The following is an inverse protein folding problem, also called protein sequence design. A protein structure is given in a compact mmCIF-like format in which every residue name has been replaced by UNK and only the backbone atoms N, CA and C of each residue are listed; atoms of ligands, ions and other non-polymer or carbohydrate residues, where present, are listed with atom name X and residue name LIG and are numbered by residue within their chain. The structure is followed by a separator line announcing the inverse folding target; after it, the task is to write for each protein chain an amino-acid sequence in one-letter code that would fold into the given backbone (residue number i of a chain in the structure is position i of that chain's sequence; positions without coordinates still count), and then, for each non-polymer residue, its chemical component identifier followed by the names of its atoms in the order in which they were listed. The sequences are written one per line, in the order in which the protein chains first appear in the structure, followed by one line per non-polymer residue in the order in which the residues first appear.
data_IF_689752998786
#
_entry.id   IF_689752998786
#
_cell.length_a   1.000
_cell.length_b   1.000
_cell.length_c   1.000
_cell.angle_alpha   90.00
_cell.angle_beta   90.00
_cell.angle_gamma   90.00
#
_symmetry.space_group_name_H-M   'P 1'
#
loop_
_entity.id
_entity.type
_entity.pdbx_description
1 polymer ?
#
# COMPACT_ATOMS: atom_id res chain seq x y z
N UNK A 1 -14.28 16.68 2.97
CA UNK A 1 -14.40 15.67 4.28
C UNK A 1 -15.55 15.40 5.08
N UNK A 2 -16.23 14.25 4.38
CA UNK A 2 -17.31 14.04 5.06
C UNK A 2 -17.41 14.32 6.26
N UNK A 3 -18.83 14.48 6.87
CA UNK A 3 -19.04 14.32 8.23
C UNK A 3 -19.32 13.62 8.99
N UNK A 4 -19.19 12.24 7.94
CA UNK A 4 -19.34 10.79 8.70
C UNK A 4 -17.45 10.58 9.04
N UNK A 5 -16.58 11.04 8.37
CA UNK A 5 -15.08 10.98 8.82
C UNK A 5 -14.67 11.21 10.23
N UNK A 6 -15.19 12.97 10.53
CA UNK A 6 -15.36 13.72 11.47
C UNK A 6 -15.41 12.48 12.57
N UNK A 7 -17.17 12.17 12.40
CA UNK A 7 -17.57 11.69 13.65
C UNK A 7 -17.05 9.93 14.20
N UNK A 8 -16.55 9.49 12.80
CA UNK A 8 -15.82 8.26 12.95
C UNK A 8 -14.18 8.62 13.79
N UNK A 9 -13.81 9.40 13.48
CA UNK A 9 -12.49 9.89 14.04
C UNK A 9 -12.93 10.47 15.28
N UNK A 10 -13.25 11.27 15.44
CA UNK A 10 -14.16 11.63 17.40
C UNK A 10 -14.01 10.59 18.14
N UNK A 11 -15.09 9.52 17.81
CA UNK A 11 -15.54 8.22 18.23
C UNK A 11 -13.83 7.15 18.97
N UNK A 12 -12.94 6.98 17.99
CA UNK A 12 -12.16 6.45 17.87
C UNK A 12 -10.98 7.38 18.72
N UNK A 13 -11.01 8.72 18.69
CA UNK A 13 -9.88 9.50 19.96
C UNK A 13 -10.76 9.14 21.08
N UNK A 14 -11.65 9.22 21.12
CA UNK A 14 -12.52 9.16 22.60
C UNK A 14 -12.46 7.81 23.25
N UNK A 15 -12.63 6.36 22.25
CA UNK A 15 -12.48 5.35 22.98
C UNK A 15 -10.89 4.89 23.14
N UNK A 16 -9.48 5.66 22.57
CA UNK A 16 -8.57 5.50 22.81
C UNK A 16 -8.42 6.14 24.15
N UNK A 17 -8.65 7.37 24.38
CA UNK A 17 -8.63 8.34 25.46
C UNK A 17 -9.27 7.54 26.48
N UNK A 18 -10.51 7.00 26.91
CA UNK A 18 -10.79 6.06 27.73
C UNK A 18 -10.09 5.46 28.36
N UNK A 19 -9.59 4.49 27.13
CA UNK A 19 -9.05 3.10 27.34
C UNK A 19 -7.30 3.43 28.40
N UNK A 20 -6.87 4.65 27.88
CA UNK A 20 -5.53 5.47 28.89
C UNK A 20 -5.86 5.74 29.63
N UNK A 21 -7.04 6.45 29.87
CA UNK A 21 -7.70 6.78 31.47
C UNK A 21 -7.84 5.90 32.30
N UNK A 22 -8.44 4.87 31.88
CA UNK A 22 -8.38 3.52 32.98
C UNK A 22 -7.44 2.71 32.89
N UNK A 23 -6.03 2.47 32.17
CA UNK A 23 -5.09 1.48 32.18
C UNK A 23 -4.64 3.04 33.47
N UNK A 24 -4.31 4.05 33.20
CA UNK A 24 -3.44 5.15 34.28
C UNK A 24 -4.07 4.89 35.53
N UNK A 25 -5.71 4.99 35.87
CA UNK A 25 -6.13 4.84 37.22
C UNK A 25 -6.00 3.28 37.59
N UNK A 26 -6.01 2.05 37.00
CA UNK A 26 -5.57 0.97 37.49
C UNK A 26 -4.14 1.05 37.66
N UNK A 27 -3.09 1.06 36.88
CA UNK A 27 -1.93 1.84 37.44
C UNK A 27 -1.31 2.54 38.78
N UNK A 28 -2.56 3.83 39.43
CA UNK A 28 -2.09 4.06 39.94
C UNK A 28 -3.12 3.72 41.35
N UNK A 29 -4.07 2.74 40.97
CA UNK A 29 -5.00 1.83 42.46
C UNK A 29 -3.83 0.74 43.18
N UNK A 30 -3.10 -0.05 41.81
CA UNK A 30 -2.30 -0.82 42.10
C UNK A 30 -1.18 0.02 42.84
N UNK A 31 -0.65 0.84 42.72
CA UNK A 31 0.69 1.35 43.11
C UNK A 31 0.52 2.13 44.61
N UNK A 32 -0.94 2.03 44.28
CA UNK A 32 -1.67 2.52 46.37
C UNK A 32 -1.88 1.03 46.93
N UNK A 33 -1.83 0.18 46.13
CA UNK A 33 -2.31 -1.17 46.94
C UNK A 33 -1.35 -1.52 47.43
N UNK A 34 -0.56 -1.13 46.62
CA UNK A 34 0.98 -1.88 46.80
C UNK A 34 1.59 -1.13 48.17
N UNK A 35 1.98 -0.17 48.05
CA UNK A 35 2.26 0.61 49.46
C UNK A 35 1.65 0.90 50.42
N UNK A 36 0.13 0.97 50.69
CA UNK A 36 -0.61 0.18 51.86
C UNK A 36 -0.02 -1.16 52.27
N UNK A 37 0.22 -2.18 51.24
CA UNK A 37 0.62 -2.99 51.28
C UNK A 37 1.77 -3.23 52.24
N UNK A 38 2.81 -2.47 51.92
CA UNK A 38 4.21 -2.41 52.57
C UNK A 38 4.25 -1.33 54.03
N UNK A 39 3.28 -0.84 54.22
CA UNK A 39 3.13 -0.25 55.43
C UNK A 39 2.62 -1.00 56.69
N UNK A 40 2.09 -2.34 56.71
CA UNK A 40 1.30 -2.93 57.48
C UNK A 40 2.61 -4.08 57.34
N UNK A 41 3.41 -4.60 58.52
CA UNK A 41 4.16 -5.50 59.33
C UNK A 41 3.09 -6.59 59.77
N UNK A 42 3.45 -7.96 60.22
CA UNK A 42 2.84 -8.82 59.87
C UNK A 42 1.83 -9.41 61.22
N UNK A 43 0.54 -9.04 61.11
CA UNK A 43 -0.10 -10.15 62.35
C UNK A 43 -1.20 -11.25 61.76
N UNK A 44 -0.93 -12.17 61.25
CA UNK A 44 -1.95 -13.36 61.57
C UNK A 44 -3.20 -13.26 60.79
N UNK A 45 -3.89 -12.64 60.26
CA UNK A 45 -5.27 -12.55 59.90
C UNK A 45 -5.24 -11.88 58.51
N UNK A 46 -4.43 -11.34 58.17
CA UNK A 46 -4.79 -9.96 56.58
C UNK A 46 -4.70 -10.90 55.88
N UNK A 47 -4.28 -11.54 55.46
CA UNK A 47 -3.85 -12.72 54.26
C UNK A 47 -5.84 -13.26 53.41
N UNK A 48 -6.41 -13.16 54.39
CA UNK A 48 -7.84 -13.59 53.78
C UNK A 48 -8.91 -12.36 53.10
N UNK A 49 -8.51 -11.09 53.73
CA UNK A 49 -9.25 -9.88 53.30
C UNK A 49 -8.78 -9.49 52.63
N UNK A 50 -7.02 -9.20 52.03
CA UNK A 50 -6.55 -9.24 50.57
C UNK A 50 -7.12 -9.60 49.56
N UNK A 51 -7.05 -10.93 49.51
CA UNK A 51 -7.90 -11.89 48.49
C UNK A 51 -8.94 -11.10 47.98
N UNK A 52 -10.11 -11.12 48.98
CA UNK A 52 -11.37 -10.73 48.43
C UNK A 52 -11.41 -9.32 48.30
N UNK A 53 -10.62 -8.52 48.54
CA UNK A 53 -10.62 -6.96 48.34
C UNK A 53 -10.14 -6.70 46.64
N UNK A 54 -9.23 -7.57 46.31
CA UNK A 54 -8.55 -7.42 44.74
C UNK A 54 -9.39 -8.23 44.14
N UNK A 55 -10.27 -8.91 44.57
CA UNK A 55 -11.03 -9.85 42.98
C UNK A 55 -12.81 -9.27 43.39
N UNK A 56 -12.52 -8.41 44.19
CA UNK A 56 -14.29 -7.38 44.43
C UNK A 56 -13.61 -6.07 43.09
N UNK A 57 -13.08 -5.40 43.32
CA UNK A 57 -12.12 -4.24 42.38
C UNK A 57 -12.33 -4.59 41.05
N UNK A 58 -11.56 -5.92 40.84
CA UNK A 58 -11.26 -6.07 39.13
C UNK A 58 -12.49 -6.64 38.84
N UNK A 59 -13.47 -7.44 39.60
CA UNK A 59 -15.02 -7.75 39.10
C UNK A 59 -15.97 -6.18 38.93
N UNK A 60 -15.77 -5.47 39.75
CA UNK A 60 -16.52 -4.32 39.69
C UNK A 60 -15.66 -3.22 38.11
N UNK A 61 -14.17 -3.22 38.22
CA UNK A 61 -13.97 -2.91 36.97
C UNK A 61 -14.36 -3.53 35.33
N UNK A 62 -14.35 -4.90 35.69
CA UNK A 62 -15.00 -5.86 34.24
C UNK A 62 -16.28 -5.39 33.80
N UNK A 63 -17.13 -4.92 35.25
CA UNK A 63 -18.39 -4.88 34.76
C UNK A 63 -18.58 -3.45 34.18
N UNK A 64 -18.27 -2.83 34.42
CA UNK A 64 -17.69 -1.48 33.96
C UNK A 64 -17.58 -1.28 32.60
N UNK A 65 -16.51 -1.97 32.09
CA UNK A 65 -15.91 -1.94 30.84
C UNK A 65 -16.98 -3.05 29.84
N UNK A 66 -17.68 -3.85 29.96
CA UNK A 66 -18.65 -4.43 29.86
C UNK A 66 -19.88 -3.58 29.52
N UNK A 67 -20.65 -2.88 30.67
CA UNK A 67 -21.44 -1.76 30.47
C UNK A 67 -20.95 -0.67 29.05
N UNK A 68 -19.88 -0.58 29.59
CA UNK A 68 -19.10 0.78 28.03
C UNK A 68 -19.40 0.24 26.87
N UNK A 69 -18.84 -1.35 26.47
CA UNK A 69 -19.28 -2.03 25.20
C UNK A 69 -20.66 -1.75 24.95
N UNK A 70 -21.68 -2.48 26.31
CA UNK A 70 -23.24 -2.58 25.51
C UNK A 70 -23.67 -1.64 25.28
N UNK A 71 -23.48 -0.22 25.88
CA UNK A 71 -23.77 0.78 25.48
C UNK A 71 -23.02 1.71 24.24
N UNK A 72 -21.53 1.15 24.25
CA UNK A 72 -21.22 1.75 22.83
C UNK A 72 -21.74 0.94 21.32
N UNK A 73 -22.23 -0.14 21.44
CA UNK A 73 -22.64 -1.28 20.76
C UNK A 73 -24.34 -0.51 20.27
N UNK A 74 -24.79 -0.54 21.41
CA UNK A 74 -26.67 0.18 21.60
C UNK A 74 -26.15 1.43 20.64
N UNK A 75 -25.70 2.52 21.16
CA UNK A 75 -25.32 3.71 20.32
C UNK A 75 -24.58 3.45 19.04
N UNK A 76 -24.33 2.59 18.31
CA UNK A 76 -23.65 2.43 17.22
C UNK A 76 -24.85 1.52 16.22
N UNK A 77 -25.44 0.79 17.12
CA UNK A 77 -26.79 0.35 16.46
C UNK A 77 -27.99 1.24 15.98
N UNK A 78 -27.99 1.93 17.11
CA UNK A 78 -29.10 2.92 16.86
C UNK A 78 -28.61 4.58 15.76
N UNK A 79 -27.54 4.81 16.09
CA UNK A 79 -26.92 5.64 14.92
C UNK A 79 -26.69 4.67 13.51
N UNK A 80 -27.12 3.77 12.95
CA UNK A 80 -26.91 3.35 11.54
C UNK A 80 -27.96 3.94 11.10
N UNK A 81 -28.01 4.55 9.90
CA UNK A 81 -29.28 4.92 9.27
C UNK A 81 -29.89 4.24 9.24
N UNK A 82 -31.38 4.68 9.12
CA UNK A 82 -32.81 3.00 8.74
C UNK A 82 -32.35 3.17 7.08
N UNK A 83 -32.30 1.99 6.56
CA UNK A 83 -32.10 1.44 5.38
C UNK A 83 -31.37 0.47 5.31
N UNK A 84 -30.08 0.76 6.08
CA UNK A 84 -29.10 -1.06 5.90
C UNK A 84 -29.44 -1.85 5.92
N UNK A 85 -30.20 -2.41 7.15
CA UNK A 85 -31.15 -3.92 6.92
C UNK A 85 -32.20 -3.94 5.77
N UNK A 86 -32.76 -3.06 5.17
CA UNK A 86 -33.53 -3.41 3.90
C UNK A 86 -32.66 -3.24 2.51
N UNK A 87 -31.28 -2.83 2.16
CA UNK A 87 -30.56 -3.40 1.31
C UNK A 87 -30.47 -4.98 1.16
N UNK A 88 -31.46 -5.42 -0.29
CA UNK A 88 -31.02 -6.25 -0.27
C UNK A 88 -29.77 -7.25 -0.83
N UNK A 89 -29.70 -8.39 -0.19
CA UNK A 89 -28.83 -8.80 0.20
C UNK A 89 -27.62 -9.13 -1.02
N UNK A 90 -26.66 -8.22 -0.90
CA UNK A 90 -26.11 -8.00 -2.59
C UNK A 90 -25.62 -9.04 -2.81
N UNK A 91 -26.64 -9.95 -4.02
CA UNK A 91 -26.23 -11.25 -4.52
C UNK A 91 -24.90 -10.78 -5.40
N UNK A 92 -23.91 -11.41 -4.95
CA UNK A 92 -22.19 -11.35 -5.75
C UNK A 92 -22.82 -11.14 -7.06
N UNK A 93 -22.95 -10.14 -7.80
CA UNK A 93 -22.87 -9.88 -8.67
C UNK A 93 -22.03 -10.54 -10.06
N UNK A 94 -20.97 -10.79 -9.20
CA UNK A 94 -19.80 -11.88 -10.11
C UNK A 94 -20.53 -13.72 -10.02
N UNK A 95 -21.44 -13.98 -9.38
CA UNK A 95 -22.32 -14.85 -9.52
C UNK A 95 -23.03 -15.46 -10.65
N UNK A 96 -23.55 -14.07 -11.31
CA UNK A 96 -24.98 -14.16 -12.07
C UNK A 96 -24.40 -15.38 -13.34
N UNK A 97 -25.53 -15.14 -13.98
CA UNK A 97 -25.36 -16.42 -15.48
C UNK A 97 -24.69 -15.66 -16.15
N UNK A 98 -24.59 -14.11 -16.06
CA UNK A 98 -24.20 -13.18 -17.26
C UNK A 98 -22.20 -13.44 -16.79
N UNK A 99 -21.97 -13.00 -15.70
CA UNK A 99 -20.35 -13.55 -15.53
C UNK A 99 -19.93 -15.08 -15.34
N UNK A 100 -21.28 -16.13 -15.38
CA UNK A 100 -20.40 -17.02 -15.71
C UNK A 100 -20.02 -17.47 -17.30
N UNK A 101 -21.43 -16.89 -18.13
CA UNK A 101 -21.32 -16.49 -19.46
C UNK A 101 -19.73 -16.15 -20.13
N UNK A 102 -19.57 -15.02 -19.55
CA UNK A 102 -17.93 -13.80 -20.30
C UNK A 102 -17.16 -14.78 -19.27
N UNK A 103 -17.30 -15.78 -18.22
CA UNK A 103 -15.93 -16.51 -17.94
C UNK A 103 -15.69 -18.00 -18.89
N UNK A 104 -17.05 -18.06 -19.14
CA UNK A 104 -16.59 -19.54 -20.06
C UNK A 104 -16.37 -18.82 -21.65
N UNK A 105 -16.58 -17.97 -22.28
CA UNK A 105 -15.93 -17.02 -23.29
C UNK A 105 -14.35 -16.87 -22.76
N UNK A 106 -14.11 -16.14 -21.57
CA UNK A 106 -12.50 -16.13 -21.38
C UNK A 106 -11.88 -17.84 -21.41
N UNK A 107 -12.80 -18.37 -20.60
CA UNK A 107 -12.27 -19.91 -20.52
C UNK A 107 -11.96 -20.40 -22.24
N UNK A 108 -12.68 -20.57 -23.07
CA UNK A 108 -12.71 -20.96 -24.15
C UNK A 108 -11.69 -20.21 -24.79
N UNK A 109 -11.28 -19.18 -24.95
CA UNK A 109 -10.30 -18.36 -25.61
C UNK A 109 -8.67 -19.11 -24.84
N UNK A 110 -9.02 -18.66 -23.75
CA UNK A 110 -7.31 -19.01 -22.91
C UNK A 110 -7.55 -20.39 -22.86
N UNK A 111 -8.16 -21.62 -23.39
CA UNK A 111 -8.02 -22.81 -23.51
C UNK A 111 -7.98 -23.23 -25.16
N UNK A 112 -8.16 -22.80 -26.11
CA UNK A 112 -7.72 -22.96 -27.38
C UNK A 112 -6.90 -23.84 -28.09
N UNK A 113 -5.64 -23.27 -27.26
CA UNK A 113 -4.47 -23.37 -27.59
C UNK A 113 -3.20 -22.80 -26.68
N UNK A 114 -1.93 -22.22 -27.08
CA UNK A 114 -0.93 -21.83 -26.13
C UNK A 114 -1.49 -20.71 -25.99
N UNK A 115 -1.23 -19.90 -25.04
CA UNK A 115 -1.73 -18.79 -24.02
C UNK A 115 -0.60 -17.53 -24.42
N UNK A 116 -0.62 -17.17 -25.77
CA UNK A 116 0.47 -15.62 -26.20
C UNK A 116 0.12 -14.70 -25.97
N UNK A 117 0.83 -13.42 -26.23
CA UNK A 117 0.54 -12.39 -26.05
C UNK A 117 -1.43 -11.81 -26.62
N UNK A 118 -1.39 -12.19 -27.89
CA UNK A 118 -2.13 -11.98 -28.67
C UNK A 118 -3.64 -12.69 -27.92
N UNK A 119 -3.34 -13.73 -27.83
CA UNK A 119 -4.37 -14.74 -27.00
C UNK A 119 -5.07 -14.21 -26.22
N UNK A 120 -4.13 -13.43 -24.75
CA UNK A 120 -4.27 -12.37 -23.81
C UNK A 120 -5.40 -11.24 -23.82
N UNK A 121 -4.55 -10.51 -24.63
CA UNK A 121 -5.39 -9.35 -25.59
C UNK A 121 -6.94 -9.62 -25.83
N UNK A 122 -7.23 -10.64 -26.93
CA UNK A 122 -8.46 -11.37 -27.34
C UNK A 122 -9.16 -11.34 -26.18
N UNK A 123 -8.44 -12.13 -24.87
CA UNK A 123 -9.94 -12.37 -23.66
C UNK A 123 -9.92 -11.01 -23.61
N UNK A 124 -9.23 -10.10 -23.45
CA UNK A 124 -9.29 -8.98 -22.60
C UNK A 124 -10.07 -8.02 -23.40
N UNK A 125 -10.52 -8.21 -24.65
CA UNK A 125 -11.05 -7.46 -25.51
C UNK A 125 -12.75 -8.38 -25.15
N UNK A 126 -13.07 -9.20 -24.25
CA UNK A 126 -14.42 -9.86 -23.70
C UNK A 126 -14.56 -8.87 -22.67
N UNK A 127 -15.82 -7.84 -23.06
CA UNK A 127 -16.49 -7.24 -22.01
C UNK A 127 -17.06 -7.81 -21.08
N UNK A 128 -16.38 -7.72 -19.74
CA UNK A 128 -17.45 -8.68 -18.66
C UNK A 128 -18.51 -7.52 -18.47
N UNK A 129 -19.72 -8.39 -17.76
CA UNK A 129 -21.08 -7.75 -17.49
C UNK A 129 -20.87 -6.57 -16.12
N UNK A 130 -21.64 -5.49 -16.64
CA UNK A 130 -22.27 -4.51 -15.79
C UNK A 130 -21.00 -3.30 -15.68
N UNK A 131 -20.00 -3.22 -16.97
CA UNK A 131 -19.39 -2.19 -17.22
C UNK A 131 -20.24 -1.06 -17.75
N UNK A 132 -22.00 -0.68 -17.92
CA UNK A 132 -22.37 0.06 -18.47
C UNK A 132 -23.50 0.42 -17.60
N UNK A 133 -22.89 1.93 -16.47
CA UNK A 133 -23.47 2.26 -15.85
C UNK A 133 -22.93 2.85 -14.37
N UNK A 134 -22.72 4.14 -14.08
CA UNK A 134 -22.27 4.81 -13.42
C UNK A 134 -21.79 4.45 -11.85
N UNK A 135 -22.96 3.71 -11.84
CA UNK A 135 -23.78 3.44 -10.54
C UNK A 135 -23.05 2.38 -9.41
N UNK A 136 -21.41 2.70 -8.95
CA UNK A 136 -21.55 2.98 -8.02
C UNK A 136 -20.04 2.59 -7.45
N UNK A 137 -19.59 3.43 -7.42
CA UNK A 137 -17.86 3.96 -7.61
C UNK A 137 -17.18 2.62 -6.03
N UNK A 138 -18.33 2.35 -5.64
CA UNK A 138 -17.71 1.08 -4.21
C UNK A 138 -18.17 -0.57 -4.83
N UNK A 139 -18.81 -0.47 -5.89
CA UNK A 139 -18.78 -1.96 -6.80
C UNK A 139 -17.73 -2.08 -7.69
N UNK A 140 -16.67 -0.90 -7.99
CA UNK A 140 -15.93 -1.04 -9.44
C UNK A 140 -15.00 -1.84 -8.45
N UNK A 141 -14.47 -1.31 -7.42
CA UNK A 141 -13.24 -2.02 -7.21
C UNK A 141 -13.33 -3.72 -6.92
N UNK A 142 -14.34 -4.18 -6.59
CA UNK A 142 -14.74 -5.50 -6.23
C UNK A 142 -14.94 -6.17 -7.63
N UNK A 143 -15.58 -5.68 -8.46
CA UNK A 143 -15.87 -5.84 -9.75
C UNK A 143 -14.62 -5.78 -10.50
N UNK A 144 -13.20 -5.14 -10.58
CA UNK A 144 -12.27 -4.93 -10.94
C UNK A 144 -11.13 -6.34 -10.68
N UNK A 145 -11.26 -6.39 -9.19
CA UNK A 145 -10.51 -7.68 -8.83
C UNK A 145 -11.18 -9.19 -9.05
N UNK A 146 -12.68 -9.15 -9.14
CA UNK A 146 -13.25 -10.30 -9.57
C UNK A 146 -12.64 -10.53 -11.11
N UNK A 147 -12.82 -9.38 -11.89
CA UNK A 147 -11.86 -9.53 -13.29
C UNK A 147 -10.75 -10.24 -12.84
N UNK A 148 -9.75 -9.46 -12.74
CA UNK A 148 -8.44 -10.01 -12.55
C UNK A 148 -8.50 -11.25 -12.03
N UNK A 149 -9.11 -12.02 -10.90
CA UNK A 149 -8.96 -13.27 -10.63
C UNK A 149 -9.54 -14.51 -11.27
N UNK A 150 -10.31 -13.95 -12.44
CA UNK A 150 -10.40 -14.93 -13.75
C UNK A 150 -9.19 -15.05 -14.38
N UNK A 151 -8.89 -13.76 -15.16
CA UNK A 151 -7.39 -13.91 -15.64
C UNK A 151 -5.70 -14.56 -14.96
N UNK A 152 -5.87 -14.26 -13.69
CA UNK A 152 -4.97 -14.48 -12.69
C UNK A 152 -5.09 -16.28 -12.22
N UNK A 153 -6.35 -16.91 -12.65
CA UNK A 153 -6.43 -18.10 -12.52
C UNK A 153 -5.52 -18.94 -13.92
N UNK A 154 -5.54 -18.17 -14.47
CA UNK A 154 -4.05 -18.94 -15.65
C UNK A 154 -2.83 -18.57 -15.52
N UNK A 155 -1.98 -19.72 -15.16
CA UNK A 155 -0.59 -19.58 -14.98
C UNK A 155 0.36 -18.64 -16.13
N UNK A 156 -0.37 -18.73 -17.38
CA UNK A 156 0.57 -18.00 -18.34
C UNK A 156 0.43 -16.75 -18.45
N UNK A 157 -0.62 -16.44 -17.86
CA UNK A 157 -1.10 -14.72 -17.63
C UNK A 157 -0.74 -14.42 -16.39
N UNK A 158 -0.79 -15.06 -15.24
CA UNK A 158 0.71 -14.47 -14.41
C UNK A 158 1.86 -14.29 -14.36
N UNK A 159 2.53 -15.05 -15.70
CA UNK A 159 3.81 -15.23 -16.00
C UNK A 159 4.09 -13.99 -16.90
N UNK A 160 2.84 -13.96 -17.43
CA UNK A 160 3.32 -12.46 -18.79
C UNK A 160 2.93 -11.54 -18.26
N UNK A 161 2.14 -11.13 -17.04
CA UNK A 161 1.89 -10.33 -16.00
C UNK A 161 3.12 -10.08 -15.36
N UNK A 162 3.83 -10.93 -14.94
CA UNK A 162 5.23 -10.66 -14.25
C UNK A 162 6.16 -10.56 -14.50
N UNK A 163 6.05 -11.30 -16.07
CA UNK A 163 7.68 -11.01 -17.02
C UNK A 163 7.41 -9.71 -17.70
N UNK A 164 6.40 -9.11 -17.95
CA UNK A 164 5.85 -7.68 -19.01
C UNK A 164 5.45 -6.52 -17.44
N UNK A 165 5.57 -6.18 -16.79
CA UNK A 165 4.70 -5.62 -15.68
C UNK A 165 5.33 -5.60 -13.91
N UNK A 166 6.00 -6.90 -13.99
CA UNK A 166 5.97 -7.04 -12.19
C UNK A 166 4.93 -7.76 -11.56
N UNK A 167 3.91 -7.70 -12.04
CA UNK A 167 2.71 -7.79 -11.64
C UNK A 167 2.97 -9.57 -10.90
N UNK A 168 2.63 -9.76 -9.64
CA UNK A 168 2.75 -10.81 -8.66
C UNK A 168 1.42 -11.60 -8.43
N UNK A 169 1.42 -12.81 -7.45
CA UNK A 169 0.21 -13.07 -7.56
C UNK A 169 -0.32 -12.37 -6.22
N UNK A 170 0.26 -11.84 -5.29
CA UNK A 170 0.25 -11.41 -4.23
C UNK A 170 -0.18 -9.76 -3.87
N UNK A 171 0.06 -9.39 -5.64
CA UNK A 171 -0.38 -7.60 -6.53
C UNK A 171 -1.93 -7.71 -5.82
N UNK A 172 -1.90 -6.12 -5.31
CA UNK A 172 -3.47 -5.57 -5.04
C UNK A 172 -4.43 -5.58 -5.57
N UNK A 173 -3.89 -4.29 -6.56
CA UNK A 173 -4.65 -4.10 -7.64
C UNK A 173 -5.23 -2.74 -7.06
N UNK A 174 -4.72 -2.07 -6.44
CA UNK A 174 -5.55 -0.96 -5.57
C UNK A 174 -5.32 0.00 -5.19
N UNK A 175 -3.81 0.23 -6.44
CA UNK A 175 -3.38 1.92 -6.09
C UNK A 175 -2.25 1.79 -4.65
N UNK A 176 -2.23 1.01 -4.15
CA UNK A 176 -1.65 0.96 -3.06
C UNK A 176 -0.52 0.26 -2.59
N UNK A 177 0.85 0.38 -2.79
CA UNK A 177 1.75 -0.45 -2.18
C UNK A 177 1.58 -1.03 -0.67
N UNK A 178 1.64 -2.69 -0.57
CA UNK A 178 1.80 -3.60 0.70
C UNK A 178 3.11 -3.16 1.15
N UNK A 179 3.31 -2.97 2.73
CA UNK A 179 5.01 -2.76 2.56
C UNK A 179 4.63 -4.44 3.04
N UNK A 180 6.03 -4.69 2.75
CA UNK A 180 6.90 -6.04 2.38
C UNK A 180 6.75 -6.41 4.43
N UNK A 181 6.68 -7.94 3.94
CA UNK A 181 6.19 -8.26 5.46
C UNK A 181 4.82 -7.94 6.41
N UNK A 182 4.02 -7.31 5.68
CA UNK A 182 2.93 -7.08 6.67
C UNK A 182 1.61 -8.37 6.18
N UNK A 183 1.61 -9.07 7.08
CA UNK A 183 0.35 -9.83 6.60
C UNK A 183 -1.23 -9.22 6.10
N UNK A 184 -1.30 -7.95 6.94
CA UNK A 184 -2.30 -7.27 6.41
C UNK A 184 -2.61 -6.28 5.42
N UNK A 185 -4.00 -6.31 4.33
CA UNK A 185 -3.75 -5.24 3.52
C UNK A 185 -3.79 -3.88 3.99
N UNK A 186 -4.82 -4.02 5.33
CA UNK A 186 -4.64 -2.55 6.29
C UNK A 186 -3.54 -1.81 6.33
N UNK A 187 -2.03 -2.20 5.88
CA UNK A 187 -0.84 -1.58 5.75
C UNK A 187 -0.79 -0.46 4.60
N UNK A 188 -1.14 -1.11 3.22
CA UNK A 188 -1.10 -0.62 1.86
C UNK A 188 -1.57 1.03 2.43
N UNK A 189 -0.54 1.88 2.05
CA UNK A 189 -0.44 3.14 2.30
C UNK A 189 0.26 3.63 1.37
N UNK A 190 1.24 3.85 0.77
CA UNK A 190 1.62 4.35 -0.14
C UNK A 190 1.24 4.03 -1.85
N UNK A 191 0.75 5.07 -2.39
CA UNK A 191 0.23 5.19 -3.55
C UNK A 191 1.35 4.66 -4.52
N UNK A 192 1.01 3.72 -5.35
CA UNK A 192 1.99 2.93 -6.49
C UNK A 192 1.14 3.57 -8.10
N UNK A 193 2.34 3.52 -8.53
CA UNK A 193 2.03 3.58 -10.28
C UNK A 193 3.06 2.45 -11.43
N UNK A 194 2.70 2.57 -12.35
CA UNK A 194 3.23 1.92 -13.01
C UNK A 194 3.48 2.44 -14.39
N UNK A 195 4.90 2.97 -14.99
CA UNK A 195 5.47 3.63 -16.16
C UNK A 195 6.48 2.90 -16.37
N UNK A 196 6.47 3.26 -17.64
CA UNK A 196 7.16 2.95 -18.64
C UNK A 196 8.76 2.25 -18.22
N UNK A 197 9.53 1.66 -18.68
CA UNK A 197 10.69 0.85 -18.69
C UNK A 197 11.68 2.06 -18.95
N UNK A 198 11.78 2.81 -18.66
CA UNK A 198 12.72 3.88 -19.33
C UNK A 198 13.67 3.85 -19.32
N UNK A 199 15.25 4.00 -20.19
CA UNK A 199 16.39 4.08 -19.93
C UNK A 199 16.96 4.85 -18.85
N UNK A 200 17.94 4.65 -18.25
CA UNK A 200 18.60 5.68 -17.41
C UNK A 200 18.95 6.73 -17.80
N UNK A 201 19.40 7.31 -18.92
CA UNK A 201 19.80 8.10 -20.11
C UNK A 201 18.05 8.81 -20.18
N UNK A 202 17.11 8.44 -19.77
CA UNK A 202 16.06 9.35 -20.08
C UNK A 202 15.49 10.90 -19.41
N UNK A 203 15.38 11.51 -19.85
CA UNK A 203 15.67 12.94 -19.13
C UNK A 203 15.18 13.47 -17.64
N UNK A 204 14.01 12.82 -17.53
CA UNK A 204 13.36 12.82 -16.50
C UNK A 204 13.33 11.66 -15.31
N UNK A 205 14.56 10.65 -15.52
CA UNK A 205 14.78 9.54 -14.73
C UNK A 205 16.77 9.80 -13.95
N UNK A 206 16.53 10.01 -13.20
CA UNK A 206 17.68 10.00 -12.08
C UNK A 206 18.42 8.60 -11.35
N UNK A 207 19.53 8.11 -11.29
CA UNK A 207 19.82 7.09 -10.77
C UNK A 207 20.87 7.32 -9.79
N UNK A 208 20.72 6.53 -8.46
CA UNK A 208 21.77 6.69 -7.36
C UNK A 208 22.21 5.19 -7.68
N UNK A 209 23.01 4.18 -7.02
CA UNK A 209 23.80 2.78 -6.52
C UNK A 209 24.43 3.28 -5.34
N UNK A 210 23.71 2.81 -5.01
CA UNK A 210 24.28 2.39 -3.21
C UNK A 210 24.55 1.25 -2.46
N UNK A 211 25.65 1.11 -1.90
CA UNK A 211 26.31 -0.34 -1.41
C UNK A 211 25.59 -0.21 0.25
N UNK A 212 24.79 -1.76 0.12
CA UNK A 212 23.91 -1.95 1.38
C UNK A 212 24.98 -2.88 2.30
N UNK A 213 24.56 -2.75 3.68
CA UNK A 213 24.36 -1.47 4.32
C UNK A 213 25.04 -0.47 4.19
N UNK A 214 24.96 0.53 4.31
CA UNK A 214 25.86 2.30 3.87
C UNK A 214 25.01 3.45 4.65
N UNK A 215 26.12 3.89 4.81
CA UNK A 215 25.62 5.45 5.55
C UNK A 215 24.52 6.13 5.16
N UNK A 216 24.07 5.79 4.13
CA UNK A 216 22.25 6.33 3.74
C UNK A 216 21.71 5.94 3.54
N UNK A 217 21.34 4.67 4.40
CA UNK A 217 20.38 3.59 4.49
C UNK A 217 19.13 4.47 5.58
N UNK A 218 19.88 4.87 6.68
CA UNK A 218 19.69 5.73 7.55
C UNK A 218 18.82 6.91 7.43
N UNK A 219 19.45 7.41 6.49
CA UNK A 219 19.34 9.03 5.70
C UNK A 219 17.70 9.26 5.52
N UNK A 220 16.99 10.27 5.71
CA UNK A 220 15.92 10.84 5.34
C UNK A 220 16.23 10.92 3.88
N UNK A 221 15.11 10.75 2.97
CA UNK A 221 15.11 10.26 1.28
C UNK A 221 15.54 11.80 0.62
N UNK A 222 14.57 13.08 1.26
CA UNK A 222 15.07 14.33 1.31
C UNK A 222 16.60 14.78 1.79
N UNK A 223 17.29 14.03 2.22
CA UNK A 223 18.71 14.80 2.66
C UNK A 223 19.20 13.92 1.76
N UNK A 224 19.15 12.76 1.33
CA UNK A 224 19.91 11.94 0.66
C UNK A 224 19.74 12.26 -0.60
N UNK A 225 18.75 13.01 -1.54
CA UNK A 225 18.50 13.84 -2.82
C UNK A 225 18.98 15.21 -3.07
N UNK A 226 18.30 15.77 -1.91
CA UNK A 226 18.65 17.35 -1.57
C UNK A 226 19.35 17.82 -0.13
N UNK A 227 19.96 16.87 0.81
CA UNK A 227 20.91 17.72 1.74
C UNK A 227 22.04 18.62 0.67
N UNK A 228 22.82 19.31 1.84
CA UNK A 228 23.97 20.19 1.58
C UNK A 228 24.86 19.28 0.75
N UNK A 229 25.93 20.07 0.05
CA UNK A 229 26.89 19.45 -1.01
C UNK A 229 27.63 18.14 -0.39
N UNK A 230 28.24 18.56 0.96
CA UNK A 230 28.37 17.50 1.52
C UNK A 230 27.74 16.18 2.39
N UNK A 231 26.49 16.31 1.95
CA UNK A 231 25.65 15.43 2.55
C UNK A 231 24.94 14.64 0.99
N UNK A 232 24.84 15.10 -0.17
CA UNK A 232 23.91 14.82 -0.85
C UNK A 232 24.80 13.94 -1.58
N UNK A 233 24.14 12.71 -2.11
CA UNK A 233 25.06 11.55 -3.08
C UNK A 233 24.70 12.16 -4.43
N UNK A 234 25.35 12.47 -5.77
CA UNK A 234 25.02 12.64 -6.83
C UNK A 234 24.47 11.30 -7.52
N UNK A 235 23.58 11.97 -8.52
CA UNK A 235 22.94 10.73 -9.08
C UNK A 235 24.12 10.43 -9.97
N UNK A 236 24.28 9.30 -10.19
CA UNK A 236 24.96 8.82 -11.50
C UNK A 236 24.15 8.30 -12.16
N UNK A 237 23.99 9.65 -13.11
CA UNK A 237 23.91 9.29 -14.76
C UNK A 237 24.88 9.28 -16.02
N UNK A 238 25.15 8.65 -16.37
CA UNK A 238 26.66 8.33 -17.81
C UNK A 238 26.09 9.42 -18.58
N UNK A 239 25.59 9.92 -18.80
CA UNK A 239 24.81 11.30 -19.98
C UNK A 239 24.78 12.49 -19.81
N UNK A 240 24.25 12.71 -18.07
CA UNK A 240 24.12 14.23 -17.94
C UNK A 240 24.58 14.82 -16.72
N UNK A 241 25.54 16.03 -16.90
CA UNK A 241 25.90 16.75 -16.06
C UNK A 241 25.18 16.83 -14.72
N UNK A 242 26.10 16.71 -13.34
CA UNK A 242 25.10 16.67 -12.07
C UNK A 242 24.48 18.23 -11.79
N UNK A 243 24.73 19.23 -12.97
CA UNK A 243 24.34 20.58 -12.61
C UNK A 243 22.85 20.78 -13.38
N UNK A 244 22.56 19.75 -14.13
CA UNK A 244 21.08 19.34 -14.28
C UNK A 244 20.60 18.81 -13.45
N UNK A 245 20.50 18.16 -12.42
CA UNK A 245 19.60 17.66 -11.18
C UNK A 245 19.60 18.77 -10.43
N UNK A 246 20.00 19.91 -9.92
CA UNK A 246 19.94 21.07 -9.14
C UNK A 246 18.61 22.03 -9.89
N UNK A 247 17.96 21.67 -11.05
CA UNK A 247 17.05 22.97 -11.75
C UNK A 247 15.49 21.71 -11.04
N UNK A 248 15.77 20.04 -11.62
CA UNK A 248 15.01 19.39 -11.51
C UNK A 248 14.78 19.35 -10.33
N UNK A 249 15.53 18.78 -8.99
CA UNK A 249 15.89 19.16 -7.52
C UNK A 249 14.55 19.99 -6.53
N UNK A 250 15.13 21.21 -7.43
CA UNK A 250 13.94 22.54 -6.90
C UNK A 250 12.65 21.72 -7.68
N UNK A 251 12.01 21.61 -8.66
CA UNK A 251 11.10 21.27 -9.11
C UNK A 251 10.40 20.33 -8.15
N UNK A 252 11.16 19.09 -7.78
CA UNK A 252 11.16 17.82 -7.05
C UNK A 252 10.34 18.46 -5.82
N UNK A 253 11.37 19.19 -5.64
CA UNK A 253 10.69 19.75 -3.41
C UNK A 253 9.74 21.06 -3.66
N UNK A 254 9.53 21.42 -4.90
CA UNK A 254 8.32 21.94 -5.08
C UNK A 254 7.12 21.10 -4.93
N UNK A 255 6.99 19.88 -5.43
CA UNK A 255 5.96 19.05 -5.90
C UNK A 255 5.61 18.12 -4.88
N UNK A 256 6.75 17.58 -3.87
CA UNK A 256 6.62 16.89 -2.81
C UNK A 256 5.83 18.18 -1.61
N UNK A 257 6.32 19.33 -2.14
CA UNK A 257 5.10 19.82 -0.91
C UNK A 257 4.08 20.31 -1.05
N UNK A 258 3.25 20.19 -2.23
CA UNK A 258 1.89 20.17 -2.94
C UNK A 258 1.69 18.45 -3.45
N UNK A 259 1.23 18.17 -2.44
CA UNK A 259 0.47 16.49 -1.88
C UNK A 259 -0.04 16.46 -2.71
N UNK A 260 -1.31 17.52 -3.97
CA UNK A 260 -2.32 17.31 -4.54
C UNK A 260 -1.52 17.74 -5.92
N UNK A 261 -0.49 17.37 -6.23
CA UNK A 261 0.25 17.52 -7.58
C UNK A 261 -0.26 16.81 -8.56
N UNK A 262 -0.57 16.98 -10.00
CA UNK A 262 -1.41 15.97 -10.81
C UNK A 262 -0.13 15.25 -11.35
N UNK A 263 0.98 15.73 -11.16
CA UNK A 263 2.08 14.67 -11.74
C UNK A 263 3.40 14.56 -10.82
N UNK A 264 2.89 13.84 -9.93
CA UNK A 264 3.85 13.38 -8.26
C UNK A 264 4.77 13.00 -8.94
N UNK A 265 6.21 13.10 -8.24
CA UNK A 265 7.72 12.66 -8.55
C UNK A 265 7.77 11.45 -8.19
N UNK A 266 8.11 10.25 -8.26
CA UNK A 266 8.15 9.29 -8.21
C UNK A 266 9.36 8.25 -7.95
N UNK A 267 9.62 7.46 -6.77
CA UNK A 267 10.99 6.35 -6.47
C UNK A 267 10.43 5.25 -6.76
N UNK A 268 11.56 4.10 -7.00
CA UNK A 268 12.10 3.10 -7.11
C UNK A 268 13.14 2.37 -6.68
N UNK A 269 13.05 1.39 -5.58
CA UNK A 269 13.77 0.94 -5.05
C UNK A 269 14.28 -0.72 -5.50
N UNK A 270 15.41 -0.61 -6.29
CA UNK A 270 16.26 -2.56 -6.17
C UNK A 270 16.86 -2.75 -5.63
N UNK A 271 17.67 -3.88 -5.28
CA UNK A 271 18.28 -4.92 -4.93
C UNK A 271 18.93 -6.23 -6.13
N UNK A 272 20.20 -5.59 -6.52
CA UNK A 272 20.94 -6.73 -7.01
C UNK A 272 22.11 -6.21 -7.68
N UNK A 273 23.17 -7.29 -7.83
CA UNK A 273 24.59 -7.39 -8.36
C UNK A 273 24.50 -6.47 -9.33
N UNK A 274 25.58 -5.13 -9.42
CA UNK A 274 25.67 -4.36 -10.54
C UNK A 274 25.53 -5.01 -11.94
N UNK A 275 26.42 -6.05 -12.02
CA UNK A 275 26.73 -6.59 -13.57
C UNK A 275 25.25 -7.39 -14.17
N UNK A 276 24.30 -7.48 -13.27
CA UNK A 276 22.50 -7.18 -13.72
C UNK A 276 22.13 -6.56 -14.19
N UNK A 277 22.30 -5.32 -13.98
CA UNK A 277 22.31 -4.02 -14.41
C UNK A 277 22.55 -3.56 -15.71
N UNK A 278 21.21 -3.60 -16.28
CA UNK A 278 20.64 -3.30 -18.21
C UNK A 278 20.45 -1.67 -18.25
N UNK A 279 21.18 -0.84 -17.58
CA UNK A 279 20.62 0.43 -18.13
C UNK A 279 18.78 1.05 -18.28
N UNK A 280 18.19 0.60 -17.09
CA UNK A 280 16.63 0.66 -17.50
C UNK A 280 16.09 0.29 -16.07
N UNK A 281 15.09 1.38 -15.53
CA UNK A 281 14.31 0.81 -14.25
C UNK A 281 14.02 -0.20 -14.03
N UNK A 282 13.79 -0.92 -14.78
CA UNK A 282 13.23 -2.27 -14.54
C UNK A 282 14.43 -3.93 -15.66
N UNK A 283 13.28 -4.91 -15.32
CA UNK A 283 14.15 -6.23 -16.55
C UNK A 283 14.05 -5.44 -17.99
N UNK A 284 15.32 -5.39 -18.85
CA UNK A 284 14.87 -5.47 -20.34
C UNK A 284 14.07 -5.34 -21.15
N UNK A 285 13.13 -7.05 -20.95
CA UNK A 285 12.08 -7.36 -21.35
C UNK A 285 10.42 -7.01 -20.71
N UNK A 286 10.84 -5.85 -19.22
CA UNK A 286 9.57 -5.51 -18.85
C UNK A 286 9.21 -3.84 -19.76
N UNK A 287 7.79 -3.94 -20.07
CA UNK A 287 7.31 -2.84 -20.57
C UNK A 287 7.17 -1.61 -19.26
N UNK A 288 6.67 -1.64 -17.72
CA UNK A 288 6.32 -1.13 -17.48
C UNK A 288 6.66 -1.52 -15.98
N UNK A 289 6.80 -0.55 -15.02
CA UNK A 289 7.90 -0.43 -13.52
C UNK A 289 6.80 -0.18 -12.44
N UNK A 290 6.98 -0.96 -11.14
CA UNK A 290 6.17 -0.22 -10.27
C UNK A 290 7.27 0.42 -9.89
N UNK A 291 6.35 1.69 -9.26
CA UNK A 291 7.09 3.27 -8.48
C UNK A 291 6.33 3.66 -7.57
N UNK A 292 6.41 4.28 -6.14
CA UNK A 292 6.08 4.59 -5.51
C UNK A 292 6.11 6.06 -5.36
N UNK A 293 4.30 6.99 -4.71
CA UNK A 293 4.51 8.20 -4.92
C UNK A 293 5.65 9.11 -3.64
N UNK A 294 6.68 9.56 -4.59
CA UNK A 294 8.01 9.94 -3.86
C UNK A 294 7.23 11.04 -2.53
N UNK A 295 6.76 11.75 -2.51
CA UNK A 295 5.83 12.88 -1.56
C UNK A 295 5.37 11.80 -0.36
N UNK A 296 4.82 11.04 -0.40
CA UNK A 296 4.55 10.22 0.56
C UNK A 296 5.44 9.52 1.55
N UNK A 297 6.26 9.70 0.67
CA UNK A 297 7.98 8.75 1.22
C UNK A 297 9.14 9.74 1.42
N UNK A 298 9.01 11.10 1.22
CA UNK A 298 9.79 11.80 1.74
C UNK A 298 10.93 12.04 2.23
N UNK A 299 9.68 12.15 3.86
CA UNK A 299 10.39 12.63 5.20
C UNK A 299 10.97 11.04 5.61
N UNK A 300 10.71 10.06 4.93
CA UNK A 300 11.12 8.28 5.44
C UNK A 300 12.52 8.35 5.33
N UNK A 301 13.26 8.07 5.87
CA UNK A 301 14.25 7.18 5.54
C UNK A 301 14.55 6.44 4.25
N UNK A 302 15.89 6.29 3.68
CA UNK A 302 15.21 4.92 2.41
C UNK A 302 14.95 3.83 2.68
N UNK A 303 15.73 3.50 4.18
CA UNK A 303 15.46 2.10 4.82
C UNK A 303 13.65 2.07 4.55
N UNK A 304 13.15 2.95 5.20
CA UNK A 304 11.53 2.67 5.67
C UNK A 304 10.96 3.28 4.21
N UNK A 305 11.38 4.53 3.29
CA UNK A 305 10.42 4.25 2.13
C UNK A 305 10.57 2.72 1.03
N UNK A 306 11.71 2.42 1.47
CA UNK A 306 11.92 1.18 0.39
C UNK A 306 10.89 0.06 1.03
N UNK A 307 10.98 0.07 2.26
CA UNK A 307 9.90 -1.06 2.87
C UNK A 307 8.40 -0.87 2.55
N UNK A 308 7.87 0.37 2.85
CA UNK A 308 6.80 0.74 2.51
C UNK A 308 6.29 0.99 1.06
N UNK A 309 7.53 1.26 -0.07
CA UNK A 309 7.14 0.73 -0.99
C UNK A 309 7.02 -0.55 -1.68
N UNK A 310 6.86 -1.62 -0.89
CA UNK A 310 6.35 -3.31 -0.54
C UNK A 310 8.49 -4.21 -1.26
N UNK A 311 8.90 -3.16 -1.34
CA UNK A 311 10.36 -3.35 -1.55
C UNK A 311 11.22 -4.32 -0.75
N UNK A 312 11.23 -5.06 -1.14
CA UNK A 312 12.39 -6.27 0.25
C UNK A 312 14.23 -6.40 -0.25
N UNK A 313 14.59 -5.87 1.58
CA UNK A 313 15.70 -5.86 1.74
C UNK A 313 16.39 -7.36 1.42
N UNK A 314 15.83 -8.02 1.71
CA UNK A 314 16.14 -9.62 1.51
C UNK A 314 16.20 -10.64 0.69
N UNK A 315 16.34 -9.49 -0.75
CA UNK A 315 17.08 -9.89 -1.85
C UNK A 315 19.00 -10.00 -1.93
N UNK A 316 19.37 -11.30 -2.68
CA UNK A 316 20.93 -10.81 -2.51
C UNK A 316 21.22 -9.70 -3.42
N UNK A 317 22.36 -9.24 -3.74
CA UNK A 317 22.89 -7.94 -3.78
C UNK A 317 24.09 -6.94 -3.13
N UNK A 318 24.76 -6.53 -3.84
CA UNK A 318 26.11 -5.23 -3.12
C UNK A 318 25.48 -4.02 -3.64
N UNK A 319 24.48 -4.05 -4.32
CA UNK A 319 24.32 -2.38 -4.85
C UNK A 319 22.48 -2.61 -4.51
N UNK A 320 21.91 -1.45 -4.22
CA UNK A 320 20.77 -0.94 -4.01
C UNK A 320 20.94 0.12 -4.75
N UNK A 321 19.85 0.32 -6.00
CA UNK A 321 19.38 0.87 -6.95
C UNK A 321 18.24 1.99 -6.39
N UNK A 322 18.55 3.51 -6.83
CA UNK A 322 17.25 4.42 -6.25
C UNK A 322 17.14 5.01 -7.67
N UNK A 323 15.89 4.69 -7.92
CA UNK A 323 15.48 5.56 -9.28
C UNK A 323 14.44 7.05 -8.69
N UNK A 324 14.65 8.26 -9.23
CA UNK A 324 13.69 9.35 -9.10
C UNK A 324 12.98 9.30 -10.40
N UNK A 325 11.70 9.29 -11.00
CA UNK A 325 11.37 9.76 -12.01
C UNK A 325 10.04 10.70 -12.14
N UNK A 326 10.23 11.86 -12.59
CA UNK A 326 9.67 13.04 -12.81
C UNK A 326 8.90 13.17 -13.80
N UNK A 327 7.39 13.01 -13.85
CA UNK A 327 6.23 13.15 -14.83
C UNK A 327 6.06 13.97 -15.00
N UNK A 328 5.92 14.40 -16.12
CA UNK A 328 5.34 15.96 -16.81
C UNK A 328 3.99 15.86 -17.27
N UNK A 329 3.28 14.82 -18.06
CA UNK A 329 1.66 15.01 -18.47
C UNK A 329 1.15 13.47 -17.49
N UNK A 330 -0.13 13.30 -17.64
CA UNK A 330 -0.91 12.04 -16.82
C UNK A 330 -0.83 10.91 -17.70
N UNK A 331 -0.42 10.59 -19.36
CA UNK A 331 -0.46 9.45 -19.67
C UNK A 331 0.94 9.24 -19.81
N UNK A 332 2.25 9.49 -18.70
CA UNK A 332 2.98 9.04 -18.76
C UNK A 332 3.45 8.08 -17.55
N UNK A 333 2.28 8.02 -16.61
CA UNK A 333 2.39 7.19 -15.91
C UNK A 333 0.62 6.69 -15.33
N UNK A 334 0.80 5.27 -15.08
CA UNK A 334 -0.81 4.90 -14.47
C UNK A 334 -1.10 4.42 -13.20
N UNK A 335 -2.12 4.96 -12.63
CA UNK A 335 -2.27 4.21 -10.90
C UNK A 335 -2.05 2.65 -11.20
N UNK A 336 -1.46 1.44 -10.20
CA UNK A 336 -1.37 0.61 -9.70
C UNK A 336 -2.65 -0.21 -9.81
N UNK A 337 -3.79 -0.12 -10.01
CA UNK A 337 -5.18 -0.50 -10.11
C UNK A 337 -5.42 -1.56 -11.16
N UNK A 338 -6.23 -2.74 -10.39
CA UNK A 338 -6.87 -3.55 -11.29
C UNK A 338 -7.27 -2.62 -12.46
N UNK A 339 -8.30 -2.16 -12.39
CA UNK A 339 -8.85 -1.14 -13.35
C UNK A 339 -8.06 -0.48 -14.44
N UNK A 340 -6.56 -0.15 -13.95
CA UNK A 340 -6.15 0.42 -14.86
C UNK A 340 -5.16 -0.42 -15.95
N UNK A 341 -5.06 -1.36 -15.15
CA UNK A 341 -3.80 -2.52 -15.49
C UNK A 341 -4.80 -3.03 -16.75
N UNK A 342 -5.89 -3.78 -16.57
CA UNK A 342 -6.11 -4.33 -17.55
C UNK A 342 -7.39 -3.34 -18.53
N UNK A 343 -7.55 -2.53 -17.98
CA UNK A 343 -7.83 -0.92 -19.19
C UNK A 343 -6.92 -1.13 -20.54
N UNK A 344 -5.24 -1.05 -19.85
CA UNK A 344 -4.39 -0.28 -20.75
C UNK A 344 -3.56 -1.57 -21.16
N UNK A 345 -3.66 -3.16 -20.47
CA UNK A 345 -2.80 -4.41 -20.88
C UNK A 345 -2.76 -4.52 -22.16
N UNK A 346 -4.01 -4.21 -22.81
CA UNK A 346 -3.80 -4.52 -24.70
C UNK A 346 -2.76 -3.72 -24.95
N UNK A 347 -2.86 -2.47 -24.86
CA UNK A 347 -2.05 -1.52 -25.60
C UNK A 347 -0.64 -2.03 -25.40
N UNK A 348 -0.06 -2.55 -24.06
CA UNK A 348 1.29 -2.65 -23.59
C UNK A 348 1.70 -3.82 -24.42
N UNK A 349 0.65 -5.38 -24.59
CA UNK A 349 1.03 -5.79 -25.48
C UNK A 349 0.81 -5.79 -26.66
N UNK A 350 0.64 -5.30 -27.92
CA UNK A 350 -0.05 -5.32 -28.79
C UNK A 350 1.51 -4.05 -29.32
N UNK A 351 2.02 -3.22 -28.37
CA UNK A 351 2.79 -2.69 -28.94
C UNK A 351 4.17 -2.68 -28.96
N UNK A 352 5.51 -2.08 -29.83
CA UNK A 352 6.66 -2.63 -29.80
C UNK A 352 7.57 -3.02 -28.27
N UNK A 353 8.34 -3.94 -28.17
CA UNK A 353 9.45 -3.07 -26.95
C UNK A 353 10.00 -1.84 -27.33
N UNK A 354 9.83 -0.88 -26.00
CA UNK A 354 10.55 0.20 -26.31
C UNK A 354 11.88 0.08 -26.46
#
# INVERSE_FOLDING_TARGET
MSHDRLAYAGMVLTAATTAVCAAVAAAYTLRAARRAAAAAAPVGAVAHARRWLGTAAAGGFLGLLLASLAYQYEALSHAAPPGWHDAPPRTETVQSAEWRAWRDQVHSVMTAGEVTDETVVRALRLRPPGVEGADAEGGALRRDQAVADVYMSYPAVQKLLDRKLGIKPDFLGTGLSKPLGQPSYAFAAVHEYLVENHPDTHDHVWLWKVKPPGRYFSRPLQDFLGGGPEDRVAPENPKKPAHGFDDELKEIQLRVKNKDHPFPPMVRFARFDEKFYKGTLGRPDAKRVFTSNLTEVWDLTIQQAAERSGYSYRGGGDTLFVWVYVPYHSNEFTPATWHHVLARLPDWLDGPAP
#
